data_IF_008760519385
#
_entry.id   IF_008760519385
#
_cell.length_a   1.000
_cell.length_b   1.000
_cell.length_c   1.000
_cell.angle_alpha   90.00
_cell.angle_beta   90.00
_cell.angle_gamma   90.00
#
_symmetry.space_group_name_H-M   'P 1'
#
loop_
_entity.id
_entity.type
_entity.pdbx_description
1 polymer ?
#
# COMPACT_ATOMS: atom_id res chain seq x y z
N UNK A 1 -5.26 0.15 -0.03
CA UNK A 1 -4.28 0.32 -1.22
C UNK A 1 -4.33 0.65 -2.63
N UNK A 2 -3.80 1.21 -3.95
CA UNK A 2 -4.16 1.65 -4.78
C UNK A 2 -2.72 1.54 -5.57
N UNK A 3 -2.49 1.55 -6.91
CA UNK A 3 -1.18 1.17 -8.11
C UNK A 3 -1.31 2.44 -8.24
N UNK A 4 -0.39 3.74 -8.27
CA UNK A 4 0.08 5.33 -8.52
C UNK A 4 -0.52 5.09 -10.12
N UNK A 5 0.07 4.24 -10.94
CA UNK A 5 0.04 4.03 -12.60
C UNK A 5 -0.92 3.05 -12.87
N UNK A 6 -2.29 3.00 -12.16
CA UNK A 6 -3.69 2.37 -12.09
C UNK A 6 -4.67 3.42 -12.84
N UNK A 7 -5.15 2.66 -14.21
CA UNK A 7 -6.21 3.31 -14.43
C UNK A 7 -7.47 3.11 -13.60
N UNK A 8 -7.24 2.14 -12.68
CA UNK A 8 -8.60 2.18 -11.37
C UNK A 8 -8.18 3.00 -10.46
N UNK A 9 -7.01 3.76 -10.22
CA UNK A 9 -6.81 4.26 -9.36
C UNK A 9 -7.93 5.52 -8.59
N UNK A 10 -8.24 6.11 -9.61
CA UNK A 10 -9.21 7.09 -9.49
C UNK A 10 -10.86 6.43 -8.87
N UNK A 11 -10.85 4.94 -9.18
CA UNK A 11 -12.33 4.60 -8.40
C UNK A 11 -12.14 4.50 -6.92
N UNK A 12 -11.25 3.66 -6.78
CA UNK A 12 -10.58 3.19 -5.41
C UNK A 12 -9.96 4.49 -4.71
N UNK A 13 -9.48 5.68 -4.84
CA UNK A 13 -9.37 7.17 -4.54
C UNK A 13 -10.81 7.65 -4.03
N UNK A 14 -11.93 7.80 -5.18
CA UNK A 14 -13.28 7.97 -5.15
C UNK A 14 -13.92 7.10 -3.75
N UNK A 15 -13.70 5.83 -3.87
CA UNK A 15 -14.24 5.02 -2.41
C UNK A 15 -13.98 5.02 -1.57
N UNK A 16 -12.32 5.53 -1.28
CA UNK A 16 -11.66 5.31 0.04
C UNK A 16 -12.35 6.66 0.82
N UNK A 17 -12.69 8.03 -0.68
CA UNK A 17 -13.11 9.03 0.59
C UNK A 17 -14.61 8.71 0.58
N UNK A 18 -15.63 7.98 0.10
CA UNK A 18 -16.79 7.46 0.25
C UNK A 18 -17.16 6.69 1.87
N UNK A 19 -15.96 6.02 1.79
CA UNK A 19 -15.87 5.27 3.44
C UNK A 19 -15.78 6.50 4.34
N UNK A 20 -14.74 7.12 4.06
CA UNK A 20 -14.15 8.16 5.12
C UNK A 20 -15.50 9.14 5.54
N UNK A 21 -15.61 9.71 4.74
CA UNK A 21 -17.38 10.51 4.30
C UNK A 21 -18.34 9.93 5.51
N UNK A 22 -18.46 8.31 5.25
CA UNK A 22 -19.54 7.71 6.02
C UNK A 22 -18.81 6.74 7.66
N UNK A 23 -17.90 8.14 7.83
CA UNK A 23 -17.16 7.70 9.28
C UNK A 23 -16.62 6.57 9.18
N UNK A 24 -16.24 5.61 8.47
CA UNK A 24 -15.21 4.12 8.30
C UNK A 24 -14.12 4.71 9.17
N UNK A 25 -13.43 4.14 9.56
CA UNK A 25 -11.82 4.16 9.31
C UNK A 25 -11.33 3.48 8.48
N UNK A 26 -10.40 4.74 7.81
CA UNK A 26 -9.61 4.18 6.79
C UNK A 26 -8.68 4.29 6.71
N UNK A 27 -7.77 3.23 6.08
CA UNK A 27 -5.93 3.64 5.60
C UNK A 27 -6.33 3.62 4.11
N UNK A 28 -6.06 4.75 3.62
CA UNK A 28 -5.81 4.80 2.26
C UNK A 28 -4.41 4.76 1.55
N UNK A 29 -3.58 4.16 0.97
CA UNK A 29 -2.11 4.14 0.38
C UNK A 29 -2.52 4.25 -0.90
N UNK A 30 -1.77 5.11 -1.42
CA UNK A 30 -1.36 5.02 -3.54
C UNK A 30 0.47 4.50 -3.08
N UNK A 31 1.01 3.18 -3.49
CA UNK A 31 2.12 3.26 -3.79
C UNK A 31 2.63 3.76 -5.03
N UNK A 32 3.48 4.54 -5.13
CA UNK A 32 4.51 5.07 -5.69
C UNK A 32 5.26 3.92 -7.07
N UNK A 33 5.38 4.44 -8.14
CA UNK A 33 5.69 3.69 -9.29
C UNK A 33 5.11 2.44 -9.64
N UNK A 34 4.14 1.86 -8.70
CA UNK A 34 3.45 0.71 -9.11
C UNK A 34 2.60 0.95 -10.36
N UNK A 35 2.35 -0.25 -11.03
CA UNK A 35 0.87 -0.32 -12.21
C UNK A 35 -0.05 -1.19 -11.60
N UNK A 36 -0.89 -1.59 -12.35
CA UNK A 36 -1.99 -2.64 -12.19
C UNK A 36 -1.60 -3.87 -11.73
N UNK A 37 -2.11 -4.40 -10.68
CA UNK A 37 -2.28 -6.22 -9.85
C UNK A 37 -0.29 -6.27 -10.12
N UNK A 38 0.26 -5.21 -9.17
CA UNK A 38 1.74 -5.03 -8.83
C UNK A 38 1.87 -6.91 -7.72
N UNK A 39 0.75 -6.44 -7.28
CA UNK A 39 0.37 -7.82 -6.49
C UNK A 39 0.07 -9.18 -6.25
N UNK A 40 0.18 -9.20 -7.55
CA UNK A 40 0.25 -10.58 -8.36
C UNK A 40 1.57 -10.97 -8.94
N UNK A 41 2.71 -10.22 -8.73
CA UNK A 41 4.39 -10.02 -9.16
C UNK A 41 5.12 -10.96 -7.67
N UNK A 42 5.10 -11.98 -7.24
CA UNK A 42 5.98 -12.19 -6.55
C UNK A 42 7.20 -11.47 -6.81
N UNK A 43 7.84 -11.47 -5.64
CA UNK A 43 9.34 -11.01 -5.69
C UNK A 43 9.58 -9.25 -5.78
N UNK A 44 8.50 -8.63 -5.97
CA UNK A 44 8.57 -7.31 -6.10
C UNK A 44 8.40 -7.04 -5.08
N UNK A 45 9.37 -5.80 -4.30
CA UNK A 45 9.61 -5.28 -3.21
C UNK A 45 8.42 -4.26 -2.44
N UNK A 46 7.45 -3.87 -3.76
CA UNK A 46 5.89 -3.54 -3.26
C UNK A 46 4.82 -4.15 -2.98
N UNK A 47 5.21 -5.93 -2.78
CA UNK A 47 4.31 -6.58 -2.66
C UNK A 47 4.79 -6.39 -1.16
N UNK A 48 6.10 -7.22 -0.91
CA UNK A 48 6.44 -7.19 0.70
C UNK A 48 5.85 -5.78 1.09
N UNK A 49 6.34 -4.74 1.08
CA UNK A 49 5.63 -3.70 1.45
C UNK A 49 4.00 -3.41 1.69
N UNK A 50 3.08 -4.25 0.72
CA UNK A 50 1.95 -4.20 1.02
C UNK A 50 1.73 -5.32 2.26
N UNK A 51 2.13 -6.47 1.90
CA UNK A 51 1.60 -7.41 2.72
C UNK A 51 2.06 -7.23 4.58
N UNK A 52 3.10 -6.08 4.50
CA UNK A 52 3.79 -5.46 5.62
C UNK A 52 2.39 -4.35 6.02
N UNK A 53 2.08 -3.40 5.29
CA UNK A 53 0.84 -2.28 5.35
C UNK A 53 -0.34 -3.26 6.13
N UNK A 54 -0.94 -4.44 5.25
CA UNK A 54 -1.96 -5.01 5.74
C UNK A 54 -1.75 -5.73 6.60
N UNK A 55 -0.61 -6.50 7.10
CA UNK A 55 -0.89 -7.39 8.66
C UNK A 55 -0.56 -6.28 9.83
N UNK A 56 0.19 -4.72 9.73
CA UNK A 56 -0.03 -3.82 10.47
C UNK A 56 -1.62 -3.42 10.77
N UNK A 57 -1.96 -3.40 9.85
CA UNK A 57 -3.61 -3.15 10.05
C UNK A 57 -4.39 -4.05 10.92
N UNK A 58 -4.39 -5.56 10.00
CA UNK A 58 -4.66 -6.76 11.05
C UNK A 58 -4.74 -7.01 12.21
N UNK A 59 -3.27 -6.12 12.90
CA UNK A 59 -2.94 -6.32 14.12
C UNK A 59 -3.30 -5.50 15.45
N UNK A 60 -4.08 -4.12 14.46
CA UNK A 60 -4.72 -2.86 14.87
C UNK A 60 -3.74 -2.26 15.28
N UNK A 61 -2.37 -2.10 14.79
CA UNK A 61 -1.12 -1.24 15.33
C UNK A 61 -1.39 -0.25 14.23
N UNK A 62 -1.28 0.69 14.28
CA UNK A 62 -0.50 1.73 13.51
C UNK A 62 0.42 1.44 12.97
N UNK A 63 0.52 1.49 11.44
CA UNK A 63 1.67 1.02 10.70
C UNK A 63 2.79 1.93 11.11
N UNK A 64 4.24 1.31 11.60
CA UNK A 64 4.79 2.12 11.49
C UNK A 64 5.60 2.77 10.10
N UNK A 65 5.98 3.61 10.55
CA UNK A 65 6.45 4.35 9.58
C UNK A 65 8.38 3.73 9.23
N UNK A 66 8.85 2.92 7.81
CA UNK A 66 9.61 1.74 7.60
C UNK A 66 10.84 2.95 7.99
N UNK A 67 11.71 2.32 8.99
CA UNK A 67 12.44 3.18 9.67
C UNK A 67 13.77 3.19 8.80
N UNK A 68 14.92 4.41 8.39
CA UNK A 68 15.69 4.77 7.55
C UNK A 68 16.38 3.16 7.13
N UNK A 69 16.87 2.26 7.91
CA UNK A 69 17.32 0.37 7.55
C UNK A 69 16.43 -0.34 7.11
N UNK A 70 15.19 0.29 6.69
CA UNK A 70 14.25 -0.58 6.14
C UNK A 70 13.77 0.11 4.68
N UNK A 71 14.16 1.15 4.42
CA UNK A 71 14.30 1.55 3.30
C UNK A 71 15.38 0.91 2.51
N UNK A 72 16.61 1.09 3.28
CA UNK A 72 17.73 0.45 2.34
C UNK A 72 17.81 -1.12 2.22
N UNK A 73 16.70 -1.67 3.10
CA UNK A 73 16.58 -3.57 2.92
C UNK A 73 15.90 -3.61 1.55
N UNK A 74 15.20 -2.69 0.94
CA UNK A 74 14.53 -2.83 -0.46
C UNK A 74 15.66 -2.52 -1.24
N UNK A 75 16.26 -2.13 -1.24
CA UNK A 75 17.46 -1.99 -2.66
C UNK A 75 18.62 -3.61 -2.72
N UNK A 76 18.06 -4.59 -2.05
CA UNK A 76 18.47 -5.57 -1.95
C UNK A 76 18.28 -7.02 -2.43
N UNK A 77 17.65 -7.23 -4.12
CA UNK A 77 18.04 -8.37 -4.49
C UNK A 77 18.40 -7.88 -5.74
N UNK A 78 19.57 -9.08 -5.99
CA UNK A 78 19.84 -8.94 -7.54
C UNK A 78 18.84 -9.02 -8.65
#
# INVERSE_FOLDING_TARGET
MNAERDNMRASGDLFAAELAEAGVDVQHHVLPDTRHAFSNRPGLAEIAHTVQLVAEWTRGSEPALPTAAQRDRLDWLP
#
